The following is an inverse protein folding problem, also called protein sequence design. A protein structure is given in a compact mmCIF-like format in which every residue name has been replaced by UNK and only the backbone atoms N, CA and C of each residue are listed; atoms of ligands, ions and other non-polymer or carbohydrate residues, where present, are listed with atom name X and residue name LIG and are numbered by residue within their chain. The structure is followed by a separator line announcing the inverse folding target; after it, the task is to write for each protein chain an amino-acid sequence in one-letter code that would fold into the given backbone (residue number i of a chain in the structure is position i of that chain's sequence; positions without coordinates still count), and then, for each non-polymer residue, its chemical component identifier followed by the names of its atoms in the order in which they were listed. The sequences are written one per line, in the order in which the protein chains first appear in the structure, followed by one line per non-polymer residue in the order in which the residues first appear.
data_IF_637826052772
#
_entry.id   IF_637826052772
#
_cell.length_a   1.000
_cell.length_b   1.000
_cell.length_c   1.000
_cell.angle_alpha   90.00
_cell.angle_beta   90.00
_cell.angle_gamma   90.00
#
_symmetry.space_group_name_H-M   'P 1'
#
loop_
_entity.id
_entity.type
_entity.pdbx_description
1 polymer ?
#
# COMPACT_ATOMS: atom_id res chain seq x y z
N UNK A 1 22.93 47.40 35.48
CA UNK A 1 23.75 45.97 35.16
C UNK A 1 22.65 44.68 35.26
N UNK A 2 22.22 44.58 33.98
CA UNK A 2 22.62 42.88 33.33
C UNK A 2 22.57 41.40 34.01
N UNK A 3 21.58 41.00 33.64
CA UNK A 3 22.06 39.35 33.23
C UNK A 3 21.67 39.01 34.17
N UNK A 4 20.34 37.61 34.29
CA UNK A 4 20.09 36.81 33.56
C UNK A 4 18.91 36.54 33.38
N UNK A 5 17.79 36.89 32.15
CA UNK A 5 16.97 35.75 32.00
C UNK A 5 17.75 34.59 31.09
N UNK A 6 16.92 33.07 32.08
CA UNK A 6 17.42 32.23 30.89
C UNK A 6 17.03 30.95 32.20
N UNK A 7 16.29 30.13 32.06
CA UNK A 7 16.08 29.18 32.37
C UNK A 7 14.71 28.74 32.69
N UNK A 8 13.49 28.26 32.15
CA UNK A 8 12.49 27.72 31.58
C UNK A 8 11.96 27.73 30.92
N UNK A 9 12.68 27.51 29.47
CA UNK A 9 12.65 27.08 27.95
C UNK A 9 12.87 26.31 27.69
N UNK A 10 13.26 25.04 27.83
CA UNK A 10 13.86 24.20 27.51
C UNK A 10 13.50 22.54 27.74
N UNK A 11 12.35 22.17 27.82
CA UNK A 11 11.96 21.03 27.72
C UNK A 11 10.69 20.78 26.97
N UNK A 12 10.80 21.48 25.59
CA UNK A 12 10.43 21.19 24.22
C UNK A 12 11.08 19.93 23.32
N UNK A 13 12.13 19.99 23.61
CA UNK A 13 12.75 19.75 22.52
C UNK A 13 13.78 17.88 21.97
N UNK A 14 13.28 17.22 23.11
CA UNK A 14 14.38 16.27 23.29
C UNK A 14 13.24 14.95 23.33
N UNK A 15 11.68 15.11 23.02
CA UNK A 15 10.75 13.94 22.46
C UNK A 15 9.83 13.85 21.73
N UNK A 16 10.52 15.13 20.34
CA UNK A 16 9.64 15.23 19.89
C UNK A 16 9.66 14.25 18.08
N UNK A 17 10.99 13.81 18.24
CA UNK A 17 11.39 12.98 16.41
C UNK A 17 11.57 11.21 16.82
N UNK A 18 10.80 10.67 17.46
CA UNK A 18 10.98 9.03 17.47
C UNK A 18 10.12 8.31 16.73
N UNK A 19 8.85 8.67 16.61
CA UNK A 19 7.46 8.46 16.70
C UNK A 19 7.23 8.22 14.55
N UNK A 20 7.78 8.66 14.01
CA UNK A 20 7.74 8.78 12.47
C UNK A 20 7.75 8.33 11.90
N UNK A 21 8.59 7.04 12.03
CA UNK A 21 9.55 6.58 10.25
C UNK A 21 8.83 5.10 9.60
N UNK A 22 8.16 4.54 10.84
CA UNK A 22 7.79 3.40 10.81
C UNK A 22 6.09 3.67 9.58
N UNK A 23 5.81 5.09 10.34
CA UNK A 23 4.48 5.01 9.57
C UNK A 23 4.77 5.74 8.13
N UNK A 24 6.14 6.33 7.73
CA UNK A 24 6.72 6.73 6.49
C UNK A 24 6.07 4.90 5.52
N UNK A 25 6.74 4.04 5.36
CA UNK A 25 6.42 3.04 4.67
C UNK A 25 5.25 2.11 4.56
N UNK A 26 4.37 2.73 5.72
CA UNK A 26 2.72 2.41 5.59
C UNK A 26 2.38 3.41 5.04
N UNK A 27 2.37 4.39 5.16
CA UNK A 27 1.53 5.58 5.02
C UNK A 27 1.49 5.86 3.37
N UNK A 28 3.23 5.43 2.78
CA UNK A 28 3.18 5.53 1.45
C UNK A 28 2.92 4.52 0.58
N UNK A 29 2.95 2.88 1.25
CA UNK A 29 1.57 2.03 0.95
C UNK A 29 0.30 2.11 0.55
N UNK A 30 0.10 2.82 1.53
CA UNK A 30 -1.73 3.59 1.87
C UNK A 30 -1.36 4.38 0.63
N UNK A 31 -0.67 5.37 0.53
CA UNK A 31 -1.09 6.65 -0.56
C UNK A 31 -0.90 6.08 -1.74
N UNK A 32 0.21 4.92 -2.12
CA UNK A 32 -0.03 4.67 -3.82
C UNK A 32 -0.84 3.40 -3.81
N UNK A 33 -1.64 2.50 -2.79
CA UNK A 33 -2.55 1.92 -2.98
C UNK A 33 -4.12 2.96 -2.86
N UNK A 34 -4.12 4.40 -2.14
CA UNK A 34 -5.27 4.98 -2.37
C UNK A 34 -5.41 5.36 -3.89
N UNK A 35 -4.21 6.20 -4.72
CA UNK A 35 -4.01 6.05 -6.29
C UNK A 35 -4.40 5.37 -7.07
N UNK A 36 -4.30 3.99 -6.97
CA UNK A 36 -4.84 2.50 -7.56
C UNK A 36 -6.59 2.96 -7.38
N UNK A 37 -6.67 2.84 -5.79
CA UNK A 37 -8.07 3.05 -5.99
C UNK A 37 -8.81 4.14 -6.64
N UNK A 38 -8.66 5.64 -6.55
CA UNK A 38 -8.48 6.87 -7.45
C UNK A 38 -8.56 6.15 -9.05
N UNK A 39 -7.59 5.60 -9.69
CA UNK A 39 -7.43 5.50 -10.70
C UNK A 39 -8.77 4.03 -11.35
N UNK A 40 -8.73 3.35 -10.64
CA UNK A 40 -9.53 2.51 -10.82
C UNK A 40 -11.16 3.15 -10.75
N UNK A 41 -11.80 3.89 -9.87
CA UNK A 41 -12.76 5.28 -9.93
C UNK A 41 -12.88 5.97 -11.66
N UNK A 42 -11.54 6.26 -11.49
CA UNK A 42 -11.82 7.05 -13.05
C UNK A 42 -12.15 6.64 -13.84
N UNK A 43 -11.61 5.27 -14.39
CA UNK A 43 -11.71 4.34 -15.35
C UNK A 43 -13.14 3.66 -15.29
N UNK A 44 -13.87 3.52 -14.10
CA UNK A 44 -15.17 2.89 -13.54
C UNK A 44 -15.96 4.27 -14.37
N UNK A 45 -16.18 5.21 -13.40
CA UNK A 45 -16.65 6.31 -14.09
C UNK A 45 -16.96 6.38 -15.65
N UNK A 46 -16.00 6.31 -16.44
CA UNK A 46 -15.57 7.03 -17.26
C UNK A 46 -16.55 5.66 -18.72
N UNK A 47 -16.11 4.46 -17.66
CA UNK A 47 -16.49 3.47 -18.54
C UNK A 47 -18.17 3.43 -19.01
N UNK A 48 -18.84 3.44 -17.94
CA UNK A 48 -20.11 3.67 -17.34
C UNK A 48 -20.83 4.62 -18.19
N UNK A 49 -19.99 6.13 -18.56
CA UNK A 49 -20.73 7.13 -19.14
C UNK A 49 -20.45 6.59 -21.25
N UNK A 50 -19.19 6.36 -21.20
CA UNK A 50 -19.12 5.91 -22.43
C UNK A 50 -20.16 4.63 -22.98
N UNK A 51 -20.24 3.23 -21.90
CA UNK A 51 -21.86 2.51 -22.81
C UNK A 51 -22.58 3.78 -22.59
N UNK A 52 -23.56 4.46 -21.66
CA UNK A 52 -24.29 5.12 -21.73
C UNK A 52 -24.57 6.31 -23.23
N UNK A 53 -23.31 6.40 -23.61
CA UNK A 53 -23.67 7.62 -24.78
C UNK A 53 -23.29 6.75 -26.50
N UNK A 54 -22.79 4.96 -26.40
CA UNK A 54 -22.63 4.80 -27.44
C UNK A 54 -23.80 3.89 -27.76
N UNK A 55 -23.98 4.39 -29.61
CA UNK A 55 -24.81 3.24 -30.01
C UNK A 55 -24.75 2.35 -30.46
N UNK A 56 -23.63 1.63 -30.34
CA UNK A 56 -22.79 0.20 -30.54
C UNK A 56 -23.40 -0.69 -29.12
N UNK A 57 -24.12 -1.54 -29.11
CA UNK A 57 -24.64 -2.75 -28.54
C UNK A 57 -22.76 -3.53 -27.43
N UNK A 58 -22.78 -3.73 -28.75
CA UNK A 58 -21.60 -4.63 -28.13
C UNK A 58 -20.41 -3.65 -27.62
N UNK A 59 -20.34 -2.57 -27.91
CA UNK A 59 -19.12 -1.94 -27.04
C UNK A 59 -20.24 -1.05 -26.05
N UNK A 60 -21.10 -1.21 -25.60
CA UNK A 60 -21.80 -0.58 -24.28
C UNK A 60 -21.92 -2.09 -23.19
N UNK A 61 -21.91 -3.03 -23.90
CA UNK A 61 -22.20 -4.62 -23.24
C UNK A 61 -20.26 -4.68 -22.62
N UNK A 62 -19.40 -4.33 -23.32
CA UNK A 62 -17.79 -4.72 -23.06
C UNK A 62 -17.56 -3.04 -21.69
N UNK A 63 -17.95 -2.12 -22.36
CA UNK A 63 -17.79 -0.88 -21.23
C UNK A 63 -18.68 -1.21 -19.72
N UNK A 64 -19.72 -1.41 -19.82
CA UNK A 64 -20.23 -2.05 -18.75
C UNK A 64 -19.77 -2.95 -18.01
N UNK A 65 -19.03 -3.98 -18.42
CA UNK A 65 -18.54 -5.12 -17.68
C UNK A 65 -17.13 -4.55 -17.11
N UNK A 66 -16.24 -3.98 -18.24
CA UNK A 66 -14.98 -3.34 -17.56
C UNK A 66 -15.37 -2.45 -16.44
N UNK A 67 -16.31 -1.73 -16.26
CA UNK A 67 -16.53 -0.82 -15.14
C UNK A 67 -17.30 -1.62 -14.02
N UNK A 68 -17.87 -2.68 -14.28
CA UNK A 68 -17.96 -3.92 -13.18
C UNK A 68 -17.06 -4.41 -12.28
N UNK A 69 -15.77 -4.49 -13.17
CA UNK A 69 -14.74 -5.40 -12.91
C UNK A 69 -13.83 -3.99 -12.32
N UNK A 70 -13.50 -2.93 -12.61
CA UNK A 70 -13.01 -1.62 -12.40
C UNK A 70 -13.31 -1.78 -10.63
N UNK A 71 -14.93 -1.63 -10.77
CA UNK A 71 -15.61 -1.33 -9.31
C UNK A 71 -15.07 -2.51 -7.95
N UNK A 72 -15.42 -3.33 -8.51
CA UNK A 72 -14.90 -4.52 -7.71
C UNK A 72 -13.14 -4.73 -7.45
N UNK A 73 -12.34 -4.07 -8.45
CA UNK A 73 -11.10 -4.11 -7.95
C UNK A 73 -11.08 -3.13 -7.11
N UNK A 74 -11.51 -2.07 -7.40
CA UNK A 74 -11.69 -1.07 -6.35
C UNK A 74 -12.08 -1.12 -5.22
N UNK A 75 -12.75 -1.90 -4.76
CA UNK A 75 -13.44 -2.64 -3.49
C UNK A 75 -12.32 -3.38 -2.87
N UNK A 76 -11.72 -4.15 -3.62
CA UNK A 76 -10.85 -5.30 -3.52
C UNK A 76 -9.55 -4.33 -2.71
N UNK A 77 -9.22 -3.49 -3.36
CA UNK A 77 -8.40 -2.59 -3.16
C UNK A 77 -7.89 -1.93 -1.54
N UNK A 78 -9.63 -1.77 -1.29
CA UNK A 78 -9.89 -0.96 -0.10
C UNK A 78 -9.27 -2.55 1.15
N UNK A 79 -10.46 -3.45 0.53
CA UNK A 79 -10.26 -4.29 1.87
C UNK A 79 -9.44 -4.98 1.84
N UNK A 80 -8.46 -5.27 1.02
CA UNK A 80 -7.91 -6.50 1.07
C UNK A 80 -5.85 -5.68 0.99
N UNK A 81 -6.31 -4.46 0.64
CA UNK A 81 -4.76 -3.68 0.68
C UNK A 81 -5.42 -2.44 2.06
N UNK A 82 -5.45 -1.98 1.69
CA UNK A 82 -6.03 -0.28 2.63
C UNK A 82 -6.15 -0.71 4.23
N UNK A 83 -7.37 -1.08 4.26
CA UNK A 83 -7.76 -1.37 5.68
C UNK A 83 -6.98 -2.17 6.27
N UNK A 84 -6.14 -3.35 5.74
CA UNK A 84 -5.39 -4.03 6.45
C UNK A 84 -4.04 -3.29 7.21
N UNK A 85 -3.68 -2.27 6.25
CA UNK A 85 -2.42 -1.42 6.14
C UNK A 85 -3.29 -0.39 7.48
N UNK A 86 -3.87 0.50 7.36
CA UNK A 86 -4.82 1.17 8.32
C UNK A 86 -5.32 0.27 9.87
N UNK A 87 -5.26 -0.74 9.80
CA UNK A 87 -5.35 -1.16 11.12
C UNK A 87 -3.67 -2.30 11.71
N UNK A 88 -2.77 -1.44 10.55
CA UNK A 88 -1.59 -1.79 11.39
C UNK A 88 -0.93 -3.41 11.15
N UNK A 89 -1.68 -3.87 10.04
CA UNK A 89 -1.04 -5.24 9.59
C UNK A 89 0.21 -5.07 8.91
N UNK A 90 1.09 -6.04 8.60
CA UNK A 90 2.00 -6.36 7.93
C UNK A 90 2.27 -6.24 6.46
N UNK A 91 3.08 -5.59 5.53
CA UNK A 91 3.26 -5.06 4.44
C UNK A 91 3.03 -5.98 3.58
N UNK A 92 3.59 -7.54 3.83
CA UNK A 92 3.42 -9.15 3.27
C UNK A 92 1.94 -9.12 3.16
N UNK A 93 1.07 -8.44 4.12
CA UNK A 93 -0.26 -9.30 3.79
C UNK A 93 -0.62 -8.09 2.63
N UNK A 94 -0.54 -6.96 2.42
CA UNK A 94 -0.53 -6.59 1.37
C UNK A 94 -0.16 -6.49 -0.11
N UNK A 95 0.74 -6.76 -0.04
CA UNK A 95 1.43 -7.74 -0.97
C UNK A 95 0.73 -9.09 -1.48
N UNK A 96 0.39 -9.52 -0.91
CA UNK A 96 -0.45 -11.19 -1.25
C UNK A 96 -2.14 -10.80 -1.56
N UNK A 97 -2.47 -9.65 -0.95
CA UNK A 97 -3.51 -8.69 -1.19
C UNK A 97 -3.65 -8.72 -3.09
N UNK A 98 -2.15 -7.69 -2.96
CA UNK A 98 -2.04 -7.88 -4.43
C UNK A 98 -1.75 -8.38 -5.46
N UNK A 99 -1.09 -9.67 -5.51
CA UNK A 99 -0.64 -10.63 -6.12
C UNK A 99 -1.96 -11.30 -6.57
N UNK A 100 -3.48 -11.38 -5.43
CA UNK A 100 -4.61 -11.63 -5.80
C UNK A 100 -5.40 -10.62 -6.68
N UNK A 101 -5.04 -9.16 -6.75
CA UNK A 101 -5.65 -8.35 -7.89
C UNK A 101 -5.00 -8.25 -9.32
N UNK A 102 -4.12 -8.74 -9.06
CA UNK A 102 -3.59 -8.88 -10.62
C UNK A 102 -3.79 -9.70 -11.40
N UNK A 103 -4.43 -10.82 -10.77
CA UNK A 103 -5.55 -11.60 -11.72
C UNK A 103 -6.44 -11.17 -12.58
N UNK A 104 -7.14 -10.36 -11.20
CA UNK A 104 -8.61 -9.50 -11.71
C UNK A 104 -8.05 -8.20 -12.79
N UNK A 105 -6.73 -7.98 -12.69
CA UNK A 105 -6.63 -6.83 -13.81
C UNK A 105 -5.89 -6.64 -14.78
N UNK A 106 -5.49 -8.28 -15.14
CA UNK A 106 -5.32 -9.02 -16.67
C UNK A 106 -6.93 -9.28 -17.14
N UNK A 107 -7.81 -9.76 -16.12
CA UNK A 107 -8.75 -9.73 -16.31
C UNK A 107 -9.84 -8.62 -17.27
N UNK A 108 -9.54 -7.01 -17.01
CA UNK A 108 -9.88 -5.91 -17.23
C UNK A 108 -9.12 -5.64 -18.19
N UNK A 109 -7.95 -5.64 -18.08
CA UNK A 109 -7.56 -6.02 -19.68
C UNK A 109 -7.66 -6.23 -21.01
N UNK A 110 -8.04 -7.84 -20.80
CA UNK A 110 -8.73 -8.25 -21.73
C UNK A 110 -9.91 -8.05 -22.00
N UNK A 111 -10.84 -7.33 -21.23
CA UNK A 111 -12.17 -6.32 -21.77
C UNK A 111 -11.86 -5.52 -22.33
N UNK A 112 -11.24 -4.41 -21.58
CA UNK A 112 -10.73 -3.73 -22.41
C UNK A 112 -10.30 -3.82 -23.78
N UNK A 113 -9.62 -4.75 -23.74
CA UNK A 113 -8.70 -4.65 -25.67
C UNK A 113 -9.55 -5.80 -26.33
N UNK A 114 -11.08 -5.87 -25.95
CA UNK A 114 -12.00 -6.07 -26.82
C UNK A 114 -12.36 -5.29 -27.76
N UNK A 115 -12.17 -4.07 -27.37
CA UNK A 115 -13.00 -3.19 -28.37
C UNK A 115 -11.68 -2.56 -29.04
N UNK A 116 -11.51 -3.51 -30.61
CA UNK A 116 -10.71 -3.44 -31.02
C UNK A 116 -10.10 -1.88 -32.03
N UNK A 117 -11.49 -0.91 -32.10
CA UNK A 117 -11.57 0.60 -32.46
C UNK A 117 -12.65 0.98 -30.91
N UNK A 118 -11.61 0.98 -29.62
CA UNK A 118 -12.44 1.73 -28.65
C UNK A 118 -12.06 3.02 -28.54
N UNK A 119 -13.15 3.24 -27.60
CA UNK A 119 -12.82 5.10 -27.10
C UNK A 119 -11.46 4.73 -26.45
N UNK A 120 -10.57 5.81 -27.26
CA UNK A 120 -9.10 5.88 -26.47
C UNK A 120 -9.09 6.30 -25.53
N UNK A 121 -9.53 6.91 -24.80
CA UNK A 121 -9.77 7.29 -23.73
C UNK A 121 -9.80 6.83 -22.22
N UNK A 122 -10.11 5.78 -22.97
CA UNK A 122 -10.85 4.47 -21.76
C UNK A 122 -9.33 3.25 -21.59
N UNK A 123 -8.62 3.14 -23.19
CA UNK A 123 -7.24 2.23 -22.84
C UNK A 123 -5.97 3.36 -22.29
N UNK A 124 -6.29 4.97 -22.65
CA UNK A 124 -5.34 5.50 -21.85
C UNK A 124 -5.70 5.58 -20.02
N UNK A 125 -6.53 5.61 -19.57
CA UNK A 125 -7.23 5.49 -18.03
C UNK A 125 -6.49 3.82 -17.48
N UNK A 126 -6.90 2.68 -18.34
CA UNK A 126 -6.71 1.58 -18.18
C UNK A 126 -5.11 0.92 -18.14
N UNK A 127 -4.01 2.42 -18.88
CA UNK A 127 -2.84 2.30 -18.87
C UNK A 127 -2.49 2.83 -17.70
N UNK A 128 -2.89 3.89 -17.06
CA UNK A 128 -2.67 4.91 -15.92
C UNK A 128 -2.58 3.91 -14.63
N UNK A 129 -4.02 2.64 -14.71
CA UNK A 129 -4.49 1.75 -13.52
C UNK A 129 -2.86 1.09 -13.53
N UNK A 130 -2.78 0.38 -14.38
CA UNK A 130 -1.59 -0.85 -15.05
C UNK A 130 0.10 -0.25 -14.17
N UNK A 131 -0.27 1.46 -14.47
CA UNK A 131 1.41 2.25 -14.06
C UNK A 131 1.01 2.04 -12.45
N UNK A 132 0.10 2.48 -11.89
CA UNK A 132 0.03 2.74 -10.49
C UNK A 132 0.07 1.21 -9.76
N UNK A 133 -0.66 0.33 -10.44
CA UNK A 133 -0.62 -1.29 -9.63
C UNK A 133 1.09 -2.05 -9.72
N UNK A 134 2.21 -1.53 -11.14
CA UNK A 134 3.59 -1.92 -10.84
C UNK A 134 4.36 -1.23 -10.10
N UNK A 135 4.08 -0.08 -9.73
CA UNK A 135 4.21 1.59 -8.48
C UNK A 135 3.95 0.76 -6.95
N UNK A 136 2.87 0.41 -7.26
CA UNK A 136 2.73 -0.24 -6.04
C UNK A 136 3.55 -1.75 -5.16
N UNK A 137 3.04 -2.37 -6.50
CA UNK A 137 4.05 -3.82 -6.44
C UNK A 137 5.48 -3.40 -6.29
N UNK A 138 6.50 -2.77 -7.19
CA UNK A 138 7.81 -2.57 -7.36
C UNK A 138 7.87 -2.51 -5.47
N UNK A 139 7.47 -0.93 -4.87
CA UNK A 139 7.48 -0.98 -3.75
C UNK A 139 7.25 -2.21 -2.70
N UNK A 140 6.02 -2.31 -2.58
CA UNK A 140 5.97 -3.51 -1.87
C UNK A 140 6.94 -4.88 -1.47
N UNK A 141 7.62 -5.07 -3.53
CA UNK A 141 8.46 -5.63 -3.21
C UNK A 141 10.29 -5.51 -3.00
N UNK A 142 10.16 -4.34 -2.67
CA UNK A 142 11.18 -3.34 -2.21
C UNK A 142 11.29 -3.47 -0.88
N UNK A 143 9.85 -2.93 -0.45
CA UNK A 143 9.82 -2.97 1.64
C UNK A 143 9.87 -4.63 2.24
N UNK A 144 9.41 -5.42 1.79
CA UNK A 144 9.15 -6.83 2.10
C UNK A 144 10.14 -7.54 1.88
N UNK A 145 11.40 -6.60 0.88
CA UNK A 145 12.87 -7.37 1.09
C UNK A 145 12.77 -9.14 -0.03
N UNK A 146 12.92 -8.45 -1.53
CA UNK A 146 12.55 -8.89 -2.59
C UNK A 146 13.47 -9.92 -2.45
N UNK A 147 13.90 -10.88 -3.54
CA UNK A 147 15.30 -12.06 -3.96
C UNK A 147 16.58 -10.87 -4.05
N UNK A 148 16.95 -9.68 -3.09
CA UNK A 148 18.41 -8.87 -3.40
C UNK A 148 18.87 -9.54 -2.11
N UNK A 149 19.98 -9.72 -2.53
CA UNK A 149 21.09 -10.34 -1.94
C UNK A 149 21.17 -9.39 -0.76
N UNK A 150 21.77 -9.86 0.66
CA UNK A 150 22.04 -9.14 1.32
C UNK A 150 22.94 -8.33 1.36
N UNK A 151 22.70 -6.84 1.66
CA UNK A 151 23.87 -5.82 1.95
C UNK A 151 24.99 -5.99 2.86
N UNK A 152 26.64 -5.19 2.28
CA UNK A 152 27.35 -5.46 3.05
C UNK A 152 27.30 -5.25 4.96
N UNK A 153 27.62 -6.39 5.11
CA UNK A 153 27.79 -5.47 6.91
C UNK A 153 28.44 -4.42 6.74
N UNK A 154 27.80 -3.42 7.68
CA UNK A 154 27.95 -2.28 7.89
C UNK A 154 27.34 -1.05 7.74
N UNK A 155 25.96 -1.36 7.08
CA UNK A 155 24.73 -0.61 7.16
C UNK A 155 23.71 -0.59 8.57
N UNK A 156 23.08 0.59 8.65
CA UNK A 156 22.32 0.76 9.23
C UNK A 156 21.09 0.05 9.74
N UNK A 157 21.09 -0.72 10.57
CA UNK A 157 20.20 -2.07 10.69
C UNK A 157 18.82 -1.01 11.68
N UNK A 158 17.50 -1.72 11.15
CA UNK A 158 16.67 -1.41 12.02
C UNK A 158 16.11 -2.29 12.75
N UNK A 159 15.10 -2.22 13.95
CA UNK A 159 14.50 -2.90 14.90
C UNK A 159 13.51 -2.42 14.98
N UNK A 160 12.06 -2.98 14.85
CA UNK A 160 10.58 -3.45 15.33
C UNK A 160 10.37 -4.50 16.15
N UNK A 161 9.74 -3.38 17.60
CA UNK A 161 8.87 -3.88 18.21
C UNK A 161 7.18 -4.11 17.85
N UNK A 162 6.78 -4.58 18.51
CA UNK A 162 5.33 -5.04 17.98
C UNK A 162 4.96 -5.91 19.26
N UNK A 163 3.66 -5.57 19.42
CA UNK A 163 2.75 -6.30 21.00
C UNK A 163 1.39 -6.86 20.31
N UNK A 164 1.47 -8.32 20.69
CA UNK A 164 -0.34 -8.72 20.90
C UNK A 164 -1.26 -7.89 22.01
N UNK A 165 -2.44 -8.50 21.86
CA UNK A 165 -3.67 -7.84 22.97
C UNK A 165 -3.53 -7.88 24.12
N UNK A 166 -2.70 -8.91 24.72
CA UNK A 166 -2.37 -9.03 25.45
C UNK A 166 -0.75 -8.16 26.11
N UNK A 167 -0.43 -7.96 25.73
CA UNK A 167 0.74 -6.89 25.70
C UNK A 167 2.06 -7.62 26.08
N UNK A 168 1.92 -8.75 25.26
CA UNK A 168 3.31 -9.89 25.01
C UNK A 168 4.28 -8.78 24.07
N UNK A 169 5.35 -8.56 23.92
CA UNK A 169 6.26 -7.81 22.60
C UNK A 169 7.52 -8.75 21.88
N UNK A 170 7.03 -8.17 20.88
CA UNK A 170 7.75 -9.50 19.67
C UNK A 170 8.85 -8.07 19.18
N UNK A 171 10.68 -8.89 19.27
CA UNK A 171 11.36 -7.55 18.15
C UNK A 171 11.50 -8.49 17.06
N UNK A 172 12.00 -7.98 16.24
CA UNK A 172 12.87 -8.28 14.78
C UNK A 172 13.82 -7.07 14.39
N UNK A 173 14.50 -7.90 13.73
CA UNK A 173 15.69 -6.94 12.92
C UNK A 173 15.54 -7.10 11.89
N UNK A 174 15.59 -5.43 10.85
CA UNK A 174 15.86 -6.02 9.25
C UNK A 174 16.81 -4.59 8.96
N UNK A 175 17.11 -4.46 7.48
CA UNK A 175 18.04 -3.96 6.96
C UNK A 175 17.19 -2.51 6.29
N UNK A 176 16.01 -2.79 6.65
CA UNK A 176 15.01 -1.81 6.38
C UNK A 176 14.09 -1.59 7.29
N UNK A 177 13.39 -0.73 7.72
CA UNK A 177 12.39 -0.50 8.74
C UNK A 177 11.25 -1.88 8.29
N UNK A 178 10.82 -1.39 7.35
CA UNK A 178 9.44 -2.18 6.41
C UNK A 178 9.56 -3.86 6.91
N UNK A 179 10.88 -4.32 6.26
CA UNK A 179 11.66 -5.30 6.46
C UNK A 179 11.32 -6.09 8.30
N UNK A 180 12.03 -5.14 9.16
CA UNK A 180 12.12 -5.62 9.89
C UNK A 180 10.38 -5.90 11.41
N UNK A 181 9.97 -4.36 10.44
CA UNK A 181 8.35 -4.51 11.38
C UNK A 181 7.77 -5.79 10.63
N UNK A 182 7.77 -6.22 9.43
CA UNK A 182 6.90 -7.25 8.46
C UNK A 182 7.85 -8.61 9.54
N UNK A 183 9.10 -8.67 10.11
CA UNK A 183 9.43 -9.97 10.76
C UNK A 183 9.07 -9.92 12.60
N UNK A 184 8.86 -9.06 12.60
CA UNK A 184 8.12 -8.25 13.99
C UNK A 184 7.02 -9.17 13.85
N UNK A 185 6.04 -8.53 13.21
CA UNK A 185 4.39 -8.81 12.88
C UNK A 185 4.46 -10.55 12.87
N UNK A 186 5.08 -11.00 12.05
CA UNK A 186 5.52 -12.49 11.40
C UNK A 186 5.49 -13.23 12.87
N UNK A 187 6.05 -13.09 13.70
CA UNK A 187 6.63 -13.56 15.13
C UNK A 187 5.68 -13.39 16.17
N UNK A 188 5.03 -12.28 16.19
CA UNK A 188 3.46 -12.03 16.98
C UNK A 188 2.33 -13.29 16.63
N UNK A 189 2.26 -13.01 14.67
CA UNK A 189 0.90 -13.86 14.41
C UNK A 189 1.14 -14.91 14.44
N UNK A 190 2.35 -15.91 14.68
CA UNK A 190 2.31 -16.98 15.04
C UNK A 190 1.92 -17.52 16.03
N UNK A 191 1.51 -16.30 17.07
CA UNK A 191 0.19 -17.09 18.63
C UNK A 191 -0.51 -16.15 18.63
N UNK A 192 -1.06 -14.74 17.81
CA UNK A 192 -1.97 -13.64 18.19
C UNK A 192 -2.74 -13.41 16.82
N UNK A 193 -3.87 -12.95 16.87
CA UNK A 193 -4.92 -12.79 15.95
C UNK A 193 -4.67 -11.49 15.24
N UNK A 194 -4.02 -10.37 16.16
CA UNK A 194 -3.55 -9.05 16.41
C UNK A 194 -2.46 -9.05 16.83
N UNK A 195 -1.90 -8.05 15.90
CA UNK A 195 -0.78 -7.27 16.53
C UNK A 195 -0.72 -5.79 16.18
N UNK A 196 -0.05 -5.31 17.36
CA UNK A 196 0.41 -3.67 16.88
C UNK A 196 2.06 -3.70 16.75
N UNK A 197 2.17 -2.10 16.13
CA UNK A 197 3.42 -2.16 15.90
C UNK A 197 3.46 -0.89 17.15
N UNK A 198 4.55 -1.17 17.81
CA UNK A 198 4.87 0.01 18.68
C UNK A 198 5.93 1.17 18.56
N UNK A 199 7.06 0.35 18.07
CA UNK A 199 7.86 1.04 17.21
C UNK A 199 8.94 0.67 16.53
N UNK A 200 9.52 1.45 16.01
CA UNK A 200 10.18 1.02 15.66
C UNK A 200 11.86 2.04 15.36
N UNK A 201 13.35 1.53 15.31
CA UNK A 201 14.69 2.12 15.61
C UNK A 201 15.69 1.82 14.82
N UNK A 202 16.35 2.75 14.63
CA UNK A 202 18.09 2.29 13.58
C UNK A 202 19.06 1.54 14.52
N UNK A 203 19.62 0.94 14.57
CA UNK A 203 20.50 -0.33 15.45
C UNK A 203 21.43 -0.39 15.30
#
# INVERSE_FOLDING_TARGET
MKVIQGILVLWACLFGSQWGLGQDARSEAIALSQNVKWRLLDLQDRSEKLASETNTPSVSDILEQAADIAQNLRYDVNSKIIEPLEQGFALRQARRGLIVLSRDLESLKGKIGELKRGPEKVSQDLAAVVVAFEQLSDYLDEQCGGDKPSPDPGVEKWACVVADPFGNRYRATGEREGQAGNRAFDLCLEVAQRCSLLYCEVV
#
